data_IF_578136008644
#
_entry.id   IF_578136008644
#
_cell.length_a   1.000
_cell.length_b   1.000
_cell.length_c   1.000
_cell.angle_alpha   90.00
_cell.angle_beta   90.00
_cell.angle_gamma   90.00
#
_symmetry.space_group_name_H-M   'P 1'
#
loop_
_entity.id
_entity.type
_entity.pdbx_description
1 polymer ?
2 non-polymer ?
3 non-polymer ?
4 non-polymer ?
5 non-polymer ?
6 water ?
#
# COMPACT_ATOMS: atom_id res chain seq x y z
N UNK A 1 2.71 -8.08 -6.96
CA UNK A 1 3.76 -8.71 -6.15
C UNK A 1 4.46 -9.77 -6.99
N UNK A 2 5.78 -9.67 -7.09
CA UNK A 2 6.64 -10.63 -7.79
C UNK A 2 7.23 -11.57 -6.75
N UNK A 3 7.23 -12.87 -7.03
CA UNK A 3 7.88 -13.82 -6.16
C UNK A 3 7.10 -14.16 -4.92
N UNK A 4 5.83 -13.82 -4.87
CA UNK A 4 4.96 -14.12 -3.75
C UNK A 4 4.13 -15.38 -3.97
N UNK A 5 3.12 -15.52 -3.12
CA UNK A 5 2.19 -16.64 -3.19
C UNK A 5 0.78 -16.13 -2.92
N UNK A 6 -0.22 -16.98 -3.19
CA UNK A 6 -1.60 -16.61 -2.92
C UNK A 6 -1.80 -16.43 -1.42
N UNK A 7 -2.42 -15.31 -1.05
CA UNK A 7 -2.84 -15.12 0.32
C UNK A 7 -4.01 -16.05 0.64
N UNK A 8 -4.11 -16.44 1.91
CA UNK A 8 -5.30 -17.16 2.35
C UNK A 8 -6.48 -16.21 2.44
N UNK A 9 -7.69 -16.75 2.26
CA UNK A 9 -8.89 -15.94 2.46
C UNK A 9 -8.90 -15.38 3.88
N UNK A 10 -9.14 -14.08 4.00
CA UNK A 10 -9.21 -13.43 5.29
C UNK A 10 -7.88 -13.16 5.95
N UNK A 11 -6.77 -13.40 5.27
CA UNK A 11 -5.47 -13.27 5.91
C UNK A 11 -5.03 -11.82 6.09
N UNK A 12 -5.44 -10.93 5.20
CA UNK A 12 -5.03 -9.53 5.21
C UNK A 12 -6.29 -8.68 5.15
N UNK A 13 -7.10 -8.68 6.23
CA UNK A 13 -8.43 -8.07 6.16
C UNK A 13 -8.42 -6.55 6.13
N UNK A 14 -7.25 -5.93 6.28
CA UNK A 14 -7.08 -4.50 6.10
C UNK A 14 -6.68 -4.11 4.68
N UNK A 15 -6.37 -5.08 3.82
CA UNK A 15 -5.99 -4.78 2.45
C UNK A 15 -7.23 -4.44 1.63
N UNK A 16 -7.16 -3.32 0.90
CA UNK A 16 -8.26 -2.80 0.10
C UNK A 16 -7.82 -2.72 -1.37
N UNK A 17 -8.78 -2.95 -2.27
CA UNK A 17 -8.57 -2.77 -3.70
C UNK A 17 -9.37 -1.56 -4.17
N UNK A 18 -8.70 -0.62 -4.85
CA UNK A 18 -9.32 0.60 -5.34
C UNK A 18 -9.46 0.52 -6.86
N UNK A 19 -10.70 0.59 -7.35
CA UNK A 19 -11.03 0.57 -8.76
C UNK A 19 -11.50 1.96 -9.17
N UNK A 20 -11.22 2.34 -10.43
CA UNK A 20 -11.71 3.63 -10.91
C UNK A 20 -12.03 3.54 -12.39
N UNK A 21 -13.04 4.32 -12.79
CA UNK A 21 -13.28 4.66 -14.19
C UNK A 21 -13.53 3.43 -15.06
N UNK A 22 -14.08 2.38 -14.48
CA UNK A 22 -14.34 1.16 -15.22
C UNK A 22 -13.11 0.41 -15.64
N UNK A 23 -11.96 0.74 -15.08
CA UNK A 23 -10.69 0.15 -15.46
C UNK A 23 -10.29 -1.03 -14.57
N UNK A 24 -11.12 -1.39 -13.61
CA UNK A 24 -10.75 -2.43 -12.68
C UNK A 24 -9.82 -1.92 -11.60
N UNK A 25 -9.13 -2.87 -10.96
CA UNK A 25 -8.18 -2.54 -9.92
C UNK A 25 -7.06 -1.66 -10.45
N UNK A 26 -6.80 -0.56 -9.74
CA UNK A 26 -5.71 0.37 -10.07
C UNK A 26 -4.66 0.41 -8.97
N UNK A 27 -5.07 0.60 -7.72
CA UNK A 27 -4.16 0.77 -6.60
C UNK A 27 -4.71 0.05 -5.38
N UNK A 28 -3.84 -0.16 -4.40
CA UNK A 28 -4.24 -0.66 -3.10
C UNK A 28 -4.41 0.45 -2.07
N UNK A 29 -4.90 0.05 -0.91
CA UNK A 29 -5.04 0.90 0.25
C UNK A 29 -5.15 0.00 1.48
N UNK A 30 -5.14 0.62 2.66
CA UNK A 30 -5.33 -0.10 3.90
C UNK A 30 -6.45 0.54 4.73
N UNK A 31 -7.23 -0.31 5.40
CA UNK A 31 -8.28 0.15 6.30
C UNK A 31 -7.67 0.48 7.67
N UNK A 32 -7.88 1.71 8.15
CA UNK A 32 -7.38 2.11 9.46
C UNK A 32 -8.46 2.45 10.47
N UNK A 33 -9.71 2.61 10.05
CA UNK A 33 -10.84 2.87 10.93
C UNK A 33 -12.10 2.61 10.10
N UNK A 34 -13.30 2.74 10.67
CA UNK A 34 -14.50 2.46 9.87
C UNK A 34 -14.66 3.38 8.68
N UNK A 35 -14.09 4.58 8.72
CA UNK A 35 -14.33 5.58 7.70
C UNK A 35 -13.10 5.98 6.89
N UNK A 36 -11.91 5.46 7.20
CA UNK A 36 -10.68 5.98 6.61
C UNK A 36 -9.76 4.86 6.12
N UNK A 37 -9.14 5.13 4.97
CA UNK A 37 -8.09 4.31 4.39
C UNK A 37 -6.81 5.14 4.26
N UNK A 38 -5.67 4.45 4.28
CA UNK A 38 -4.38 5.02 3.89
C UNK A 38 -4.02 4.49 2.52
N UNK A 39 -3.50 5.36 1.65
CA UNK A 39 -3.03 4.93 0.33
C UNK A 39 -1.86 5.83 -0.09
N UNK A 40 -1.49 5.76 -1.36
CA UNK A 40 -0.42 6.59 -1.92
C UNK A 40 -1.04 7.78 -2.66
N UNK A 41 -0.52 8.99 -2.36
CA UNK A 41 -1.03 10.19 -3.04
C UNK A 41 -0.92 10.08 -4.55
N UNK A 42 0.11 9.39 -5.04
CA UNK A 42 0.36 9.41 -6.49
C UNK A 42 -0.71 8.69 -7.28
N UNK A 43 -1.54 7.86 -6.66
CA UNK A 43 -2.58 7.16 -7.41
C UNK A 43 -3.75 8.06 -7.81
N UNK A 44 -3.87 9.25 -7.22
CA UNK A 44 -5.07 10.08 -7.30
C UNK A 44 -4.81 11.36 -8.07
N UNK A 45 -4.04 11.25 -9.16
CA UNK A 45 -3.61 12.37 -9.98
C UNK A 45 -4.23 12.22 -11.37
N UNK A 46 -4.89 13.28 -11.84
CA UNK A 46 -5.46 13.24 -13.19
C UNK A 46 -4.33 12.97 -14.18
N UNK A 47 -4.59 12.09 -15.15
CA UNK A 47 -3.57 11.75 -16.12
C UNK A 47 -4.23 11.12 -17.33
N UNK A 48 -3.71 11.43 -18.51
CA UNK A 48 -4.11 10.75 -19.74
C UNK A 48 -5.60 10.92 -20.05
N UNK A 49 -6.19 12.01 -19.59
CA UNK A 49 -7.59 12.27 -19.82
C UNK A 49 -8.51 11.61 -18.82
N UNK A 50 -7.97 10.94 -17.81
CA UNK A 50 -8.75 10.25 -16.80
C UNK A 50 -8.66 11.02 -15.49
N UNK A 51 -9.82 11.30 -14.89
CA UNK A 51 -9.90 12.18 -13.72
C UNK A 51 -9.74 11.39 -12.42
N UNK A 52 -8.54 10.82 -12.24
CA UNK A 52 -8.24 10.02 -11.06
C UNK A 52 -8.28 10.82 -9.76
N UNK A 53 -8.21 12.16 -9.82
CA UNK A 53 -8.31 12.97 -8.61
C UNK A 53 -9.74 13.12 -8.09
N UNK A 54 -10.75 12.73 -8.87
CA UNK A 54 -12.15 12.91 -8.50
C UNK A 54 -12.57 11.75 -7.61
N UNK A 55 -12.81 11.97 -6.31
CA UNK A 55 -13.15 10.84 -5.43
C UNK A 55 -14.38 10.07 -5.89
N UNK A 56 -15.31 10.73 -6.60
CA UNK A 56 -16.55 10.06 -7.01
C UNK A 56 -16.32 9.00 -8.07
N UNK A 57 -15.12 8.91 -8.64
CA UNK A 57 -14.83 7.95 -9.70
C UNK A 57 -14.31 6.63 -9.16
N UNK A 58 -14.13 6.51 -7.85
CA UNK A 58 -13.47 5.37 -7.25
C UNK A 58 -14.46 4.50 -6.50
N UNK A 59 -14.16 3.20 -6.47
CA UNK A 59 -14.86 2.24 -5.62
C UNK A 59 -13.80 1.48 -4.84
N UNK A 60 -13.97 1.41 -3.52
CA UNK A 60 -13.11 0.62 -2.66
C UNK A 60 -13.78 -0.72 -2.40
N UNK A 61 -13.03 -1.80 -2.58
CA UNK A 61 -13.47 -3.15 -2.28
C UNK A 61 -12.74 -3.62 -1.04
N UNK A 62 -13.49 -3.86 0.03
CA UNK A 62 -12.98 -4.38 1.28
C UNK A 62 -13.37 -5.84 1.43
N UNK A 63 -12.49 -6.62 2.07
CA UNK A 63 -12.76 -8.04 2.23
C UNK A 63 -12.58 -8.84 0.96
N UNK A 64 -11.91 -8.28 -0.03
CA UNK A 64 -11.77 -8.94 -1.32
C UNK A 64 -10.60 -9.91 -1.30
N UNK A 65 -10.81 -11.06 -1.94
CA UNK A 65 -9.76 -12.05 -2.16
C UNK A 65 -9.38 -12.17 -3.62
N UNK A 66 -10.36 -12.29 -4.51
CA UNK A 66 -10.16 -12.58 -5.92
C UNK A 66 -10.89 -11.53 -6.73
N UNK A 67 -10.16 -10.83 -7.62
CA UNK A 67 -10.78 -9.79 -8.43
C UNK A 67 -11.91 -10.30 -9.32
N UNK A 68 -11.93 -11.60 -9.61
CA UNK A 68 -13.00 -12.20 -10.39
C UNK A 68 -14.17 -12.67 -9.54
N UNK A 69 -14.10 -12.46 -8.21
CA UNK A 69 -15.15 -12.88 -7.27
C UNK A 69 -15.50 -11.68 -6.37
N UNK A 70 -15.90 -10.58 -7.01
CA UNK A 70 -16.22 -9.36 -6.28
C UNK A 70 -17.54 -9.44 -5.52
N UNK A 71 -18.37 -10.44 -5.80
CA UNK A 71 -19.63 -10.63 -5.09
C UNK A 71 -19.55 -11.75 -4.07
N UNK A 72 -18.35 -12.20 -3.72
CA UNK A 72 -18.21 -13.26 -2.74
C UNK A 72 -18.75 -12.79 -1.39
N UNK A 73 -19.25 -13.71 -0.57
CA UNK A 73 -19.73 -13.30 0.75
C UNK A 73 -18.64 -12.58 1.53
N UNK A 74 -19.02 -11.47 2.16
CA UNK A 74 -18.11 -10.70 2.97
C UNK A 74 -17.41 -9.57 2.25
N UNK A 75 -17.45 -9.53 0.93
CA UNK A 75 -16.90 -8.38 0.19
C UNK A 75 -17.82 -7.19 0.37
N UNK A 76 -17.24 -6.04 0.66
CA UNK A 76 -17.96 -4.78 0.79
C UNK A 76 -17.45 -3.79 -0.25
N UNK A 77 -18.38 -3.06 -0.87
CA UNK A 77 -18.04 -1.97 -1.77
C UNK A 77 -18.40 -0.64 -1.13
N UNK A 78 -17.52 0.33 -1.25
CA UNK A 78 -17.75 1.66 -0.72
C UNK A 78 -17.27 2.73 -1.71
N UNK A 79 -18.04 3.80 -1.80
CA UNK A 79 -17.62 4.99 -2.50
C UNK A 79 -16.70 5.82 -1.62
N UNK A 80 -15.93 6.69 -2.25
CA UNK A 80 -15.08 7.65 -1.56
C UNK A 80 -15.76 9.01 -1.53
N UNK A 81 -15.67 9.67 -0.37
CA UNK A 81 -16.15 11.03 -0.17
C UNK A 81 -15.05 12.05 -0.45
N UNK A 82 -13.80 11.75 -0.09
CA UNK A 82 -12.72 12.68 -0.35
C UNK A 82 -11.38 11.98 -0.25
N UNK A 83 -10.38 12.61 -0.86
CA UNK A 83 -9.00 12.16 -0.90
C UNK A 83 -8.16 13.31 -0.37
N UNK A 84 -7.44 13.08 0.72
CA UNK A 84 -6.58 14.10 1.31
C UNK A 84 -5.14 13.67 1.06
N UNK A 85 -4.44 14.38 0.18
CA UNK A 85 -3.03 14.09 -0.06
C UNK A 85 -2.18 14.88 0.91
N UNK A 86 -1.05 14.32 1.28
CA UNK A 86 -0.18 15.03 2.19
C UNK A 86 0.18 16.39 1.60
N UNK A 87 0.18 17.48 2.39
CA UNK A 87 0.44 18.80 1.82
C UNK A 87 1.84 18.97 1.23
N UNK A 88 2.80 18.12 1.60
CA UNK A 88 4.14 18.20 1.04
C UNK A 88 4.36 17.21 -0.09
N UNK A 89 3.33 16.45 -0.47
CA UNK A 89 3.46 15.56 -1.61
C UNK A 89 3.66 16.36 -2.87
N UNK A 90 4.49 15.84 -3.77
CA UNK A 90 4.55 16.36 -5.12
C UNK A 90 4.92 15.23 -6.06
N UNK A 91 4.44 15.35 -7.30
CA UNK A 91 4.67 14.30 -8.29
C UNK A 91 5.86 14.58 -9.21
N UNK A 92 6.82 15.38 -8.77
CA UNK A 92 8.13 15.44 -9.41
C UNK A 92 9.10 14.45 -8.75
N UNK A 93 9.25 14.53 -7.44
CA UNK A 93 10.14 13.63 -6.70
C UNK A 93 9.40 12.50 -5.98
N UNK A 94 8.08 12.59 -5.86
CA UNK A 94 7.25 11.63 -5.15
C UNK A 94 7.54 11.58 -3.65
N UNK A 95 8.12 12.65 -3.13
CA UNK A 95 8.28 12.79 -1.69
C UNK A 95 6.92 12.89 -1.02
N UNK A 96 6.84 12.44 0.23
CA UNK A 96 5.61 12.51 1.03
C UNK A 96 4.43 11.83 0.32
N UNK A 97 4.68 10.63 -0.22
CA UNK A 97 3.70 9.92 -1.05
C UNK A 97 2.72 9.15 -0.16
N UNK A 98 1.74 9.86 0.37
CA UNK A 98 0.73 9.29 1.26
C UNK A 98 -0.55 10.11 1.14
N UNK A 99 -1.69 9.42 1.20
CA UNK A 99 -3.01 10.04 1.15
C UNK A 99 -3.95 9.31 2.10
N UNK A 100 -4.97 10.04 2.53
CA UNK A 100 -6.06 9.52 3.36
C UNK A 100 -7.34 9.56 2.55
N UNK A 101 -8.05 8.44 2.50
CA UNK A 101 -9.27 8.31 1.71
C UNK A 101 -10.44 8.14 2.67
N UNK A 102 -11.42 9.04 2.58
CA UNK A 102 -12.59 8.95 3.42
C UNK A 102 -13.70 8.19 2.71
N UNK A 103 -14.22 7.16 3.36
CA UNK A 103 -15.32 6.37 2.80
C UNK A 103 -16.64 7.14 2.94
N UNK A 104 -17.51 6.99 1.93
CA UNK A 104 -18.81 7.64 1.98
C UNK A 104 -19.68 7.09 3.10
N UNK A 105 -19.57 5.79 3.40
CA UNK A 105 -20.29 5.12 4.45
C UNK A 105 -19.32 4.15 5.12
N UNK A 106 -19.45 3.93 6.42
CA UNK A 106 -18.43 3.16 7.14
C UNK A 106 -18.38 1.70 6.72
N UNK A 107 -17.18 1.14 6.79
CA UNK A 107 -17.01 -0.30 6.67
C UNK A 107 -17.69 -1.00 7.84
N UNK A 108 -18.17 -2.20 7.58
CA UNK A 108 -18.72 -3.06 8.62
C UNK A 108 -17.66 -4.09 8.98
N UNK A 109 -17.15 -4.03 10.21
CA UNK A 109 -16.08 -4.93 10.59
C UNK A 109 -16.56 -6.37 10.66
N UNK A 110 -15.68 -7.28 10.27
CA UNK A 110 -15.94 -8.71 10.25
C UNK A 110 -14.60 -9.42 10.32
N UNK A 111 -14.64 -10.76 10.27
CA UNK A 111 -13.40 -11.51 10.17
C UNK A 111 -12.63 -11.14 8.89
N UNK A 112 -13.35 -10.73 7.84
CA UNK A 112 -12.74 -10.44 6.55
C UNK A 112 -12.42 -8.96 6.35
N UNK A 113 -12.94 -8.08 7.20
CA UNK A 113 -12.79 -6.64 7.04
C UNK A 113 -12.48 -6.08 8.43
N UNK A 114 -11.23 -5.67 8.66
CA UNK A 114 -10.87 -5.08 9.95
C UNK A 114 -9.58 -4.29 9.77
N UNK A 115 -9.32 -3.33 10.65
CA UNK A 115 -8.24 -2.36 10.41
C UNK A 115 -6.87 -2.83 10.86
N UNK A 116 -5.86 -2.18 10.31
CA UNK A 116 -4.47 -2.39 10.72
C UNK A 116 -4.06 -1.26 11.65
N UNK A 117 -3.27 -1.59 12.66
CA UNK A 117 -2.82 -0.61 13.63
C UNK A 117 -1.73 0.29 13.06
N UNK A 118 -1.76 1.56 13.45
CA UNK A 118 -0.74 2.52 13.03
C UNK A 118 0.40 2.56 14.05
N UNK A 119 1.65 2.64 13.59
CA UNK A 119 2.79 2.72 14.52
C UNK A 119 2.95 4.11 15.11
N UNK A 120 3.42 4.13 16.37
CA UNK A 120 3.74 5.39 17.03
C UNK A 120 4.87 6.11 16.28
N UNK A 121 4.90 7.43 16.44
CA UNK A 121 5.87 8.25 15.72
C UNK A 121 7.29 7.85 16.06
N UNK A 122 7.53 7.36 17.27
CA UNK A 122 8.88 7.02 17.69
C UNK A 122 9.35 5.67 17.20
N UNK A 123 8.49 4.86 16.59
CA UNK A 123 8.92 3.54 16.18
C UNK A 123 9.77 3.62 14.92
N UNK A 124 10.82 2.81 14.88
CA UNK A 124 11.63 2.65 13.69
C UNK A 124 11.67 1.17 13.33
N UNK A 125 11.43 0.86 12.07
CA UNK A 125 11.53 -0.50 11.59
C UNK A 125 12.97 -0.70 11.14
N UNK A 126 13.77 -1.50 11.84
CA UNK A 126 15.22 -1.53 11.61
C UNK A 126 15.62 -2.38 10.41
N UNK A 127 16.80 -2.09 9.88
CA UNK A 127 17.35 -2.86 8.77
C UNK A 127 17.38 -4.35 9.14
N UNK A 128 16.88 -5.17 8.22
CA UNK A 128 16.76 -6.60 8.44
C UNK A 128 15.39 -7.06 8.89
N UNK A 129 14.55 -6.17 9.42
CA UNK A 129 13.23 -6.56 9.89
C UNK A 129 12.39 -7.15 8.77
N UNK A 130 11.78 -8.29 9.04
CA UNK A 130 10.87 -8.93 8.10
C UNK A 130 9.55 -8.19 8.08
N UNK A 131 9.04 -7.97 6.88
CA UNK A 131 7.79 -7.26 6.66
C UNK A 131 7.07 -7.93 5.50
N UNK A 132 5.74 -7.94 5.54
CA UNK A 132 4.93 -8.47 4.46
C UNK A 132 4.43 -7.36 3.54
N UNK A 133 4.44 -7.63 2.24
CA UNK A 133 3.78 -6.78 1.26
C UNK A 133 2.71 -7.61 0.56
N UNK A 134 1.59 -6.98 0.26
CA UNK A 134 0.43 -7.65 -0.33
C UNK A 134 -0.16 -6.78 -1.43
N UNK A 135 -0.80 -7.43 -2.39
CA UNK A 135 -1.52 -6.68 -3.39
C UNK A 135 -1.86 -7.52 -4.61
N UNK A 136 -2.58 -6.85 -5.52
CA UNK A 136 -3.04 -7.44 -6.76
C UNK A 136 -2.26 -6.95 -7.97
N UNK A 137 -1.10 -6.35 -7.74
CA UNK A 137 -0.28 -5.83 -8.81
C UNK A 137 0.36 -6.93 -9.64
N UNK A 138 1.10 -6.47 -10.65
CA UNK A 138 1.79 -7.36 -11.58
C UNK A 138 2.65 -8.38 -10.85
N UNK A 139 2.70 -9.59 -11.39
CA UNK A 139 3.53 -10.66 -10.86
C UNK A 139 4.88 -10.74 -11.56
N UNK A 140 5.10 -9.87 -12.54
CA UNK A 140 6.39 -9.66 -13.19
C UNK A 140 6.34 -8.24 -13.74
N UNK A 141 7.48 -7.55 -13.73
CA UNK A 141 7.52 -6.24 -14.36
C UNK A 141 7.17 -6.37 -15.84
N UNK A 142 6.30 -5.49 -16.31
CA UNK A 142 5.82 -5.60 -17.68
C UNK A 142 4.77 -6.66 -17.88
N UNK A 143 4.28 -7.25 -16.81
CA UNK A 143 3.38 -8.39 -16.86
C UNK A 143 1.95 -8.02 -16.58
N UNK A 144 1.26 -8.91 -15.90
CA UNK A 144 -0.16 -8.77 -15.65
C UNK A 144 -0.46 -8.97 -14.17
N UNK A 145 -1.55 -8.36 -13.73
CA UNK A 145 -1.93 -8.40 -12.34
C UNK A 145 -2.41 -9.79 -11.93
N UNK A 146 -2.54 -9.96 -10.64
CA UNK A 146 -3.00 -11.21 -10.06
C UNK A 146 -4.48 -11.11 -9.74
N UNK A 147 -5.25 -12.14 -10.11
CA UNK A 147 -6.64 -12.18 -9.67
C UNK A 147 -6.73 -12.40 -8.17
N UNK A 148 -5.98 -13.35 -7.64
CA UNK A 148 -5.97 -13.67 -6.21
C UNK A 148 -4.91 -12.83 -5.51
N UNK A 149 -5.29 -12.22 -4.39
CA UNK A 149 -4.37 -11.40 -3.62
C UNK A 149 -3.07 -12.16 -3.36
N UNK A 150 -1.94 -11.48 -3.61
CA UNK A 150 -0.62 -12.03 -3.37
C UNK A 150 0.02 -11.46 -2.10
N UNK A 151 0.89 -12.28 -1.48
CA UNK A 151 1.70 -11.87 -0.35
C UNK A 151 3.15 -12.27 -0.60
N UNK A 152 4.05 -11.46 -0.06
CA UNK A 152 5.47 -11.81 -0.08
C UNK A 152 6.17 -11.20 1.12
N UNK A 153 7.14 -11.92 1.66
CA UNK A 153 7.92 -11.45 2.80
C UNK A 153 9.21 -10.80 2.29
N UNK A 154 9.47 -9.59 2.75
CA UNK A 154 10.62 -8.79 2.37
C UNK A 154 11.28 -8.27 3.64
N UNK A 155 12.42 -7.59 3.51
CA UNK A 155 13.13 -7.07 4.67
C UNK A 155 13.56 -5.62 4.46
N UNK A 156 13.55 -4.86 5.56
CA UNK A 156 14.03 -3.48 5.50
C UNK A 156 15.49 -3.49 5.10
N UNK A 157 15.84 -2.59 4.18
CA UNK A 157 17.21 -2.44 3.73
C UNK A 157 17.83 -1.22 4.40
N UNK A 158 19.13 -1.32 4.66
CA UNK A 158 19.86 -0.20 5.24
C UNK A 158 19.65 1.07 4.42
N UNK A 159 19.37 2.19 5.11
CA UNK A 159 18.99 3.42 4.42
C UNK A 159 20.14 4.00 3.59
N UNK A 160 21.37 3.90 4.07
CA UNK A 160 22.49 4.39 3.28
C UNK A 160 22.67 3.55 2.02
N UNK A 161 22.54 2.23 2.15
CA UNK A 161 22.56 1.38 0.97
C UNK A 161 21.47 1.78 -0.02
N UNK A 162 20.26 2.00 0.49
CA UNK A 162 19.13 2.42 -0.35
C UNK A 162 19.47 3.69 -1.13
N UNK A 163 19.97 4.70 -0.41
CA UNK A 163 20.33 5.96 -1.06
C UNK A 163 21.35 5.75 -2.16
N UNK A 164 22.34 4.88 -1.91
CA UNK A 164 23.42 4.67 -2.87
C UNK A 164 22.97 3.85 -4.07
N UNK A 165 21.98 2.98 -3.89
CA UNK A 165 21.49 2.16 -4.99
C UNK A 165 20.63 2.97 -5.95
N UNK A 166 20.00 4.03 -5.45
CA UNK A 166 19.03 4.82 -6.19
C UNK A 166 19.42 6.27 -6.02
N UNK A 167 20.54 6.69 -6.63
CA UNK A 167 21.12 7.99 -6.30
C UNK A 167 20.20 9.14 -6.71
N UNK A 168 20.18 10.17 -5.87
CA UNK A 168 19.42 11.39 -6.06
C UNK A 168 17.92 11.15 -6.11
N UNK A 169 17.46 10.06 -5.50
CA UNK A 169 16.02 9.71 -5.56
C UNK A 169 15.41 9.38 -4.20
N UNK A 170 16.21 9.06 -3.19
CA UNK A 170 15.69 8.59 -1.92
C UNK A 170 15.73 9.74 -0.93
N UNK A 171 14.56 10.20 -0.49
CA UNK A 171 14.47 11.17 0.60
C UNK A 171 14.27 10.43 1.91
N UNK A 172 14.38 11.13 3.05
CA UNK A 172 14.18 10.44 4.34
C UNK A 172 12.75 10.00 4.59
N UNK A 173 11.77 10.41 3.77
CA UNK A 173 10.42 9.88 3.89
C UNK A 173 10.31 8.48 3.29
N UNK A 174 11.31 8.04 2.54
CA UNK A 174 11.28 6.79 1.81
C UNK A 174 12.14 5.75 2.50
N UNK A 175 11.80 4.48 2.28
CA UNK A 175 12.51 3.35 2.83
C UNK A 175 12.54 2.26 1.76
N UNK A 176 13.71 1.65 1.56
CA UNK A 176 13.84 0.49 0.69
C UNK A 176 13.52 -0.76 1.50
N UNK A 177 12.68 -1.62 0.95
CA UNK A 177 12.30 -2.88 1.58
C UNK A 177 12.26 -3.92 0.47
N UNK A 178 12.86 -5.07 0.71
CA UNK A 178 12.99 -6.08 -0.32
C UNK A 178 14.19 -6.96 -0.02
N UNK A 179 14.91 -7.34 -1.08
CA UNK A 179 16.17 -8.06 -0.95
C UNK A 179 17.14 -7.46 -1.96
N UNK A 180 18.39 -7.30 -1.55
CA UNK A 180 19.40 -6.83 -2.51
C UNK A 180 19.54 -7.80 -3.67
N UNK A 181 19.30 -9.08 -3.46
CA UNK A 181 19.33 -10.04 -4.57
C UNK A 181 18.07 -10.01 -5.41
N UNK A 182 17.05 -9.24 -5.03
CA UNK A 182 15.81 -9.17 -5.80
C UNK A 182 14.90 -10.34 -5.48
N UNK A 183 14.11 -10.73 -6.47
CA UNK A 183 13.28 -11.92 -6.38
C UNK A 183 11.89 -11.77 -5.82
N UNK A 184 11.76 -11.07 -4.71
CA UNK A 184 10.47 -10.78 -4.09
C UNK A 184 10.36 -9.28 -4.00
N UNK A 185 9.25 -8.72 -4.51
CA UNK A 185 9.09 -7.27 -4.57
C UNK A 185 7.63 -6.96 -4.87
N UNK A 186 7.22 -5.74 -4.53
CA UNK A 186 5.97 -5.22 -5.08
C UNK A 186 6.18 -4.79 -6.54
N UNK A 187 5.08 -4.45 -7.21
CA UNK A 187 5.14 -4.09 -8.63
C UNK A 187 3.89 -3.29 -8.97
N UNK A 188 3.76 -2.92 -10.25
CA UNK A 188 2.68 -2.02 -10.67
C UNK A 188 1.32 -2.60 -10.32
N UNK A 189 0.53 -1.79 -9.61
CA UNK A 189 -0.77 -2.18 -9.10
C UNK A 189 -0.78 -2.47 -7.61
N UNK A 190 0.40 -2.57 -7.00
CA UNK A 190 0.50 -2.70 -5.55
C UNK A 190 0.54 -1.34 -4.86
N UNK A 191 0.82 -0.27 -5.61
CA UNK A 191 0.92 1.09 -5.08
C UNK A 191 -0.23 1.40 -4.14
N UNK A 192 0.10 2.04 -3.03
CA UNK A 192 -0.89 2.45 -2.06
C UNK A 192 -1.21 1.42 -1.02
N UNK A 193 -0.87 0.15 -1.26
CA UNK A 193 -1.11 -0.89 -0.30
C UNK A 193 -0.15 -0.83 0.86
N UNK A 194 -0.47 -1.56 1.91
CA UNK A 194 0.33 -1.52 3.15
C UNK A 194 1.47 -2.52 3.17
N UNK A 195 2.53 -2.10 3.84
CA UNK A 195 3.45 -3.05 4.46
C UNK A 195 2.89 -3.44 5.81
N UNK A 196 2.88 -4.74 6.10
CA UNK A 196 2.35 -5.27 7.35
C UNK A 196 3.49 -5.92 8.10
N UNK A 197 3.82 -5.40 9.29
CA UNK A 197 4.93 -5.90 10.09
C UNK A 197 4.40 -6.62 11.33
N UNK A 198 4.81 -7.88 11.50
CA UNK A 198 4.53 -8.63 12.72
C UNK A 198 5.57 -8.25 13.76
N UNK A 199 5.13 -7.67 14.85
CA UNK A 199 6.03 -7.19 15.87
C UNK A 199 6.23 -8.29 16.91
N UNK A 200 7.06 -8.01 17.90
CA UNK A 200 7.55 -9.08 18.76
C UNK A 200 6.43 -9.77 19.54
N UNK A 201 5.38 -9.05 19.91
CA UNK A 201 4.27 -9.62 20.66
C UNK A 201 3.17 -10.14 19.75
N UNK A 202 3.43 -10.29 18.46
CA UNK A 202 2.46 -10.79 17.53
C UNK A 202 1.54 -9.76 16.95
N UNK A 203 1.52 -8.54 17.49
CA UNK A 203 0.68 -7.48 16.93
C UNK A 203 1.24 -7.06 15.58
N UNK A 204 0.34 -6.74 14.64
CA UNK A 204 0.73 -6.29 13.31
C UNK A 204 0.51 -4.78 13.24
N UNK A 205 1.51 -4.07 12.74
CA UNK A 205 1.43 -2.65 12.48
C UNK A 205 1.74 -2.37 11.02
N UNK A 206 1.14 -1.31 10.49
CA UNK A 206 1.48 -0.87 9.14
C UNK A 206 2.85 -0.20 9.17
N UNK A 207 3.75 -0.63 8.30
CA UNK A 207 5.12 -0.18 8.29
C UNK A 207 5.46 0.71 7.10
N UNK A 208 4.50 1.00 6.24
CA UNK A 208 4.80 1.80 5.07
C UNK A 208 3.71 1.64 4.03
N UNK A 209 3.89 2.38 2.93
CA UNK A 209 2.95 2.39 1.80
C UNK A 209 3.75 2.11 0.52
N UNK A 210 3.27 1.18 -0.30
CA UNK A 210 3.93 0.90 -1.58
C UNK A 210 3.97 2.18 -2.42
N UNK A 211 5.15 2.54 -2.91
CA UNK A 211 5.31 3.79 -3.66
C UNK A 211 5.87 3.55 -5.06
N UNK A 212 7.15 3.15 -5.21
CA UNK A 212 7.76 3.08 -6.54
C UNK A 212 8.94 2.12 -6.52
N UNK A 213 9.50 1.86 -7.70
CA UNK A 213 10.74 1.13 -7.81
C UNK A 213 11.25 1.18 -9.24
N UNK A 214 12.53 0.84 -9.39
CA UNK A 214 13.17 0.74 -10.70
C UNK A 214 12.95 -0.69 -11.18
N UNK A 215 12.01 -0.87 -12.11
CA UNK A 215 11.60 -2.22 -12.48
C UNK A 215 10.91 -2.90 -11.30
N UNK A 216 10.94 -4.22 -11.29
CA UNK A 216 10.44 -4.95 -10.14
C UNK A 216 11.27 -6.21 -9.94
N UNK A 217 11.62 -6.47 -8.68
CA UNK A 217 12.30 -7.69 -8.25
C UNK A 217 13.72 -7.82 -8.82
N UNK A 218 14.32 -6.74 -9.29
CA UNK A 218 15.67 -6.76 -9.83
C UNK A 218 16.70 -6.69 -8.71
N UNK A 219 17.84 -7.34 -8.94
CA UNK A 219 18.98 -7.21 -8.05
C UNK A 219 19.35 -5.74 -7.93
N UNK A 220 19.66 -5.31 -6.71
CA UNK A 220 20.10 -3.96 -6.39
C UNK A 220 19.04 -2.90 -6.60
N UNK A 221 17.79 -3.28 -6.78
CA UNK A 221 16.69 -2.34 -7.03
C UNK A 221 15.49 -2.73 -6.18
N UNK A 222 15.61 -2.63 -4.86
CA UNK A 222 14.48 -2.97 -4.00
C UNK A 222 13.37 -1.94 -4.12
N UNK A 223 12.17 -2.35 -3.71
CA UNK A 223 11.05 -1.44 -3.72
C UNK A 223 11.23 -0.30 -2.74
N UNK A 224 10.61 0.83 -3.08
CA UNK A 224 10.66 2.05 -2.28
C UNK A 224 9.27 2.33 -1.72
N UNK A 225 9.22 2.58 -0.43
CA UNK A 225 7.99 2.70 0.33
C UNK A 225 8.00 3.99 1.13
N UNK A 226 6.81 4.59 1.31
CA UNK A 226 6.68 5.72 2.21
C UNK A 226 6.63 5.21 3.65
N UNK A 227 7.48 5.78 4.51
CA UNK A 227 7.48 5.43 5.93
C UNK A 227 6.20 5.92 6.58
N UNK A 228 5.75 5.19 7.60
CA UNK A 228 4.49 5.57 8.24
C UNK A 228 4.64 6.26 9.60
N UNK A 229 5.59 5.88 10.47
CA UNK A 229 5.65 6.54 11.79
C UNK A 229 5.69 8.05 11.72
N UNK A 230 6.42 8.60 10.74
CA UNK A 230 6.54 10.05 10.54
C UNK A 230 5.19 10.74 10.44
N UNK A 231 4.16 10.01 10.01
CA UNK A 231 2.87 10.60 9.68
C UNK A 231 1.80 10.35 10.73
N UNK A 232 2.15 9.78 11.88
CA UNK A 232 1.14 9.44 12.87
C UNK A 232 0.32 10.65 13.28
N UNK A 233 0.98 11.79 13.56
CA UNK A 233 0.25 12.96 14.02
C UNK A 233 -0.60 13.55 12.90
N UNK A 234 -0.06 13.58 11.68
CA UNK A 234 -0.85 14.09 10.55
C UNK A 234 -2.11 13.26 10.36
N UNK A 235 -1.99 11.94 10.48
CA UNK A 235 -3.17 11.09 10.36
C UNK A 235 -4.17 11.41 11.46
N UNK A 236 -3.68 11.55 12.70
CA UNK A 236 -4.59 11.87 13.81
C UNK A 236 -5.27 13.21 13.60
N UNK A 237 -4.52 14.22 13.15
CA UNK A 237 -5.09 15.56 12.96
C UNK A 237 -6.19 15.56 11.90
N UNK A 238 -6.05 14.74 10.86
CA UNK A 238 -6.97 14.79 9.74
C UNK A 238 -8.10 13.79 9.82
N UNK A 239 -7.97 12.73 10.63
CA UNK A 239 -8.98 11.68 10.68
C UNK A 239 -9.53 11.41 12.08
N UNK A 240 -8.84 11.83 13.12
CA UNK A 240 -9.18 11.47 14.49
C UNK A 240 -8.70 10.09 14.90
N UNK A 241 -8.10 9.33 13.98
CA UNK A 241 -7.63 7.99 14.28
C UNK A 241 -6.24 8.07 14.90
X LIG B 1 -14.62 -1.87 -12.39
X LIG B 1 -14.09 -2.89 -13.29
X LIG B 1 -13.67 -0.72 -12.42
X LIG B 1 -15.93 -1.47 -12.90
X LIG B 1 -14.75 -2.44 -11.05
X LIG C 1 -21.98 -3.93 0.78
X LIG C 1 -21.21 -3.89 2.01
X LIG C 1 -21.12 -3.74 -0.39
X LIG C 1 -23.00 -2.88 0.80
X LIG C 1 -22.64 -5.23 0.68
X LIG D 1 26.65 -3.36 -0.67
X LIG D 1 28.03 -3.79 -0.89
X LIG D 1 26.31 -2.26 -1.57
X LIG D 1 25.74 -4.48 -0.93
X LIG D 1 26.49 -2.90 0.71
X LIG E 1 27.74 -6.41 -4.17
X LIG E 1 28.74 -7.44 -4.45
X LIG E 1 28.41 -5.11 -4.10
X LIG E 1 26.75 -6.40 -5.23
X LIG E 1 27.02 -6.69 -2.92
X LIG F 1 10.31 3.69 9.88
X LIG G 1 -13.36 6.82 11.67
X LIG H 1 -20.70 3.88 0.04
X LIG I 1 20.56 -4.33 3.87
X LIG J 1 25.87 -6.89 -7.79
X LIG K 1 2.22 -15.12 7.51
X LIG K 1 1.86 -15.15 6.14
X LIG K 1 1.65 -13.81 8.12
X LIG K 1 2.20 -13.57 9.37
X LIG K 1 0.10 -13.92 8.16
X LIG K 1 -0.26 -15.26 8.22
X LIG L 1 -18.65 -1.68 14.43
X LIG L 1 -18.86 -0.32 14.64
X LIG L 1 -17.89 -1.88 13.07
X LIG L 1 -18.70 -2.47 12.12
X LIG L 1 -17.33 -0.50 12.61
X LIG L 1 -18.32 0.17 11.89
X LIG M 1 9.74 4.74 -11.12
X LIG M 1 1.21 2.16 -9.22
X LIG M 1 13.56 4.97 -11.26
X LIG M 1 -0.77 5.55 -11.77
X LIG M 1 0.24 5.24 -10.82
X LIG M 1 6.46 -0.72 -7.02
X LIG M 1 8.63 -1.94 -6.93
X LIG M 1 5.64 -0.03 -8.12
X LIG M 1 7.56 3.58 -10.65
X LIG M 1 8.65 3.80 -11.67
X LIG M 1 11.08 4.46 -11.40
X LIG M 1 3.70 7.91 -10.19
X LIG M 1 4.87 6.91 -9.90
X LIG M 1 4.30 5.45 -10.08
X LIG M 1 5.33 4.38 -9.82
X LIG M 1 4.64 3.03 -9.95
X LIG M 1 3.51 1.23 -8.62
X LIG M 1 2.09 1.41 -8.20
X LIG M 1 0.37 3.92 -10.38
X LIG M 1 -0.47 2.91 -10.85
X LIG M 1 -1.48 3.24 -11.80
X LIG M 1 -1.61 4.56 -12.24
X LIG M 1 4.25 0.38 -7.57
X LIG M 1 12.10 5.30 -10.94
X LIG M 1 15.21 5.66 -13.16
X LIG M 1 15.58 5.81 -14.63
X LIG M 1 11.77 6.43 -10.17
X LIG M 1 10.43 6.71 -9.89
X LIG M 1 9.41 5.86 -10.36
X LIG M 1 5.41 7.11 -8.46
X LIG M 1 4.19 2.51 -8.68
X LIG M 1 1.34 3.50 -9.44
X LIG M 1 7.67 -1.16 -7.65
X LIG M 1 9.77 -2.32 -7.63
X LIG M 1 8.44 -2.19 -5.71
X LIG M 1 6.40 4.48 -10.76
X LIG M 1 13.90 5.10 -12.77
X LIG M 1 1.47 0.19 -8.10
X LIG M 1 4.45 2.43 -11.00
X LIG M 1 15.96 5.97 -12.31
X LIG M 1 7.57 2.76 -9.77
X LIG M 1 -0.03 1.47 -10.11
#
# INVERSE_FOLDING_TARGET
VVGGTDADEGEWPWQVSLHALGQGHICGASLISPNWLVSAAHCYIDDRGFRYSDPTQWTAFLGLHDQSQRSAPGVQERRLKRIISHPFFNDFTFDYDIALLELEKPAEYSSMVRPISLPDASHVFPAGKAIWVTGWGHTQYGGTGALILQKGEIRVINQTTCENLLPQQITPRMMCVGFLSGGVDSCQGDSGGPLSSVEADGRIFQAGVVSWGDGCAQRNKPGVYTRLPLFRDWIKENTGV
SO4 S O1 O2 O3 O4
SO4 S O1 O2 O3 O4
SO4 S O1 O2 O3 O4
SO4 S O1 O2 O3 O4
CL CL
CL CL
CL CL
CL CL
CL CL
GOL C1 O1 C2 O2 C3 O3
GOL C1 O1 C2 O2 C3 O3
YIL C30 C10 C33 C16 C17 C21 C23 C20 C28 C29 C31 C01 C02 C03 C04 C05 C07 C08 C12 C13 C14 C15 C19 C32 C35 C36 C44 C45 C46 C48 N06 N11 N22 N24 N25 N27 N34 O09 O26 O43 O47 S18
#
